data_IF_163795645067
#
_entry.id   IF_163795645067
#
_cell.length_a   1.000
_cell.length_b   1.000
_cell.length_c   1.000
_cell.angle_alpha   90.00
_cell.angle_beta   90.00
_cell.angle_gamma   90.00
#
_symmetry.space_group_name_H-M   'P 1'
#
loop_
_entity.id
_entity.type
_entity.pdbx_description
1 polymer ?
#
# COMPACT_ATOMS: atom_id res chain seq x y z
N UNK A 1 -39.27 37.97 -25.39
CA UNK A 1 -39.25 36.35 -26.72
C UNK A 1 -39.87 35.26 -25.99
N UNK A 2 -40.66 35.01 -26.23
CA UNK A 2 -42.37 34.28 -25.96
C UNK A 2 -41.77 32.81 -25.09
N UNK A 3 -41.48 32.42 -23.50
CA UNK A 3 -41.48 31.30 -23.03
C UNK A 3 -42.44 30.00 -23.84
N UNK A 4 -42.28 29.82 -24.88
CA UNK A 4 -43.63 28.17 -25.31
C UNK A 4 -42.07 27.90 -25.45
N UNK A 5 -41.78 27.06 -24.28
CA UNK A 5 -40.33 25.81 -24.46
C UNK A 5 -41.45 24.63 -24.12
N UNK A 6 -41.84 24.04 -25.80
CA UNK A 6 -42.40 22.83 -25.72
C UNK A 6 -41.22 21.83 -25.49
N UNK A 7 -41.23 20.84 -24.17
CA UNK A 7 -40.08 20.20 -24.32
C UNK A 7 -40.27 19.12 -25.51
N UNK A 8 -39.04 19.28 -26.33
CA UNK A 8 -39.33 18.21 -28.10
C UNK A 8 -37.98 17.08 -27.08
N UNK A 9 -38.85 15.89 -26.92
CA UNK A 9 -37.53 14.37 -26.94
C UNK A 9 -36.90 14.41 -28.22
N UNK A 10 -35.82 14.14 -27.67
CA UNK A 10 -34.57 14.17 -28.75
C UNK A 10 -33.54 13.17 -28.43
N UNK A 11 -33.17 12.64 -29.02
CA UNK A 11 -31.94 11.33 -28.60
C UNK A 11 -30.49 11.97 -29.60
N UNK A 12 -29.67 11.64 -28.99
CA UNK A 12 -28.46 11.46 -29.29
C UNK A 12 -28.10 11.10 -30.75
N UNK A 13 -27.61 12.48 -31.80
CA UNK A 13 -27.20 12.22 -33.22
C UNK A 13 -28.47 12.43 -34.17
N UNK A 14 -29.73 12.86 -33.52
CA UNK A 14 -30.95 14.13 -34.06
C UNK A 14 -30.06 14.82 -34.96
N UNK A 15 -30.45 14.97 -36.25
CA UNK A 15 -30.24 16.17 -37.00
C UNK A 15 -31.25 17.09 -36.64
N UNK A 16 -30.80 18.68 -36.37
CA UNK A 16 -31.90 19.42 -36.77
C UNK A 16 -31.28 20.60 -37.91
N UNK A 17 -32.29 21.28 -38.21
CA UNK A 17 -32.06 22.34 -39.32
C UNK A 17 -33.42 23.80 -38.08
N UNK A 18 -31.81 24.55 -38.24
CA UNK A 18 -32.49 26.01 -38.00
C UNK A 18 -33.04 26.78 -39.17
N UNK A 19 -34.20 27.55 -38.90
CA UNK A 19 -35.09 28.41 -40.06
C UNK A 19 -35.37 29.64 -39.99
N UNK A 20 -35.65 30.48 -40.65
CA UNK A 20 -36.61 31.48 -40.13
C UNK A 20 -37.39 31.43 -41.06
N UNK A 21 -38.79 31.66 -40.55
CA UNK A 21 -39.99 31.06 -42.01
C UNK A 21 -39.72 31.18 -42.96
N UNK A 22 -39.59 31.11 -44.07
CA UNK A 22 -39.14 31.25 -45.50
C UNK A 22 -37.35 30.63 -46.07
N UNK A 23 -36.48 30.61 -45.15
CA UNK A 23 -35.19 30.51 -44.91
C UNK A 23 -34.61 29.89 -44.09
N UNK A 24 -33.43 28.67 -44.54
CA UNK A 24 -32.59 28.06 -43.46
C UNK A 24 -31.45 28.47 -43.31
N UNK A 25 -31.32 28.65 -42.13
CA UNK A 25 -30.22 29.50 -41.82
C UNK A 25 -28.76 28.32 -41.37
N UNK A 26 -29.30 27.27 -40.89
CA UNK A 26 -28.27 26.56 -40.37
C UNK A 26 -28.57 25.00 -40.37
N UNK A 27 -27.86 24.28 -40.16
CA UNK A 27 -28.37 22.79 -39.79
C UNK A 27 -27.84 22.40 -38.52
N UNK A 28 -27.57 21.34 -37.45
CA UNK A 28 -26.68 20.66 -36.81
C UNK A 28 -27.25 19.13 -36.41
N UNK A 29 -26.50 18.47 -35.88
CA UNK A 29 -26.85 17.68 -34.87
C UNK A 29 -26.55 17.36 -33.46
N UNK A 30 -27.34 16.88 -32.73
CA UNK A 30 -27.86 16.90 -31.57
C UNK A 30 -26.74 16.01 -30.64
N UNK A 31 -25.60 16.84 -29.78
CA UNK A 31 -24.35 16.14 -29.18
C UNK A 31 -24.57 15.85 -27.91
N UNK A 32 -25.51 16.70 -27.14
CA UNK A 32 -25.45 16.57 -25.80
C UNK A 32 -27.15 16.90 -25.55
N UNK A 33 -27.89 16.15 -24.68
CA UNK A 33 -29.41 15.97 -24.76
C UNK A 33 -29.98 16.40 -23.11
N UNK A 34 -28.86 16.85 -22.48
CA UNK A 34 -29.19 17.38 -21.34
C UNK A 34 -28.08 18.59 -21.10
N UNK A 35 -27.64 19.68 -21.54
CA UNK A 35 -26.83 20.45 -21.81
C UNK A 35 -27.36 21.04 -20.44
N UNK A 36 -26.18 21.75 -19.37
CA UNK A 36 -26.43 22.74 -18.79
C UNK A 36 -26.20 24.00 -19.52
N UNK A 37 -26.36 25.54 -18.79
CA UNK A 37 -25.98 26.61 -19.61
C UNK A 37 -24.29 26.90 -19.94
N UNK A 38 -23.79 26.72 -20.81
CA UNK A 38 -22.47 26.96 -20.75
C UNK A 38 -22.29 28.69 -20.99
N UNK A 39 -20.71 28.83 -20.79
CA UNK A 39 -20.00 29.31 -21.10
C UNK A 39 -19.43 29.96 -22.56
N UNK A 40 -20.11 31.46 -22.80
CA UNK A 40 -19.80 31.39 -24.39
C UNK A 40 -18.14 31.48 -24.50
N UNK A 41 -18.12 30.94 -25.63
CA UNK A 41 -16.73 30.61 -26.28
C UNK A 41 -15.71 30.35 -25.76
N UNK A 42 -15.95 29.37 -23.95
CA UNK A 42 -14.91 28.63 -23.35
C UNK A 42 -14.63 27.25 -24.08
N UNK A 43 -12.67 27.09 -24.67
CA UNK A 43 -12.48 26.36 -25.17
C UNK A 43 -12.73 24.74 -24.49
N UNK A 44 -12.48 24.55 -23.52
CA UNK A 44 -12.93 23.35 -22.96
C UNK A 44 -14.20 22.84 -23.34
N UNK A 45 -15.26 23.70 -22.64
CA UNK A 45 -16.96 23.24 -23.57
C UNK A 45 -16.79 23.05 -25.10
N UNK A 46 -16.05 23.58 -25.69
CA UNK A 46 -16.03 23.59 -27.31
C UNK A 46 -15.37 22.37 -27.75
N UNK A 47 -14.08 21.81 -27.41
CA UNK A 47 -13.00 20.53 -27.42
C UNK A 47 -14.05 19.41 -26.73
N UNK A 48 -14.37 19.59 -25.37
CA UNK A 48 -15.37 18.65 -24.77
C UNK A 48 -16.97 18.23 -26.41
N UNK A 49 -17.14 19.39 -26.70
CA UNK A 49 -18.05 19.12 -27.02
C UNK A 49 -17.76 18.74 -29.25
N UNK A 50 -16.85 18.86 -29.24
CA UNK A 50 -16.05 18.45 -30.70
C UNK A 50 -15.56 16.72 -30.28
N UNK A 51 -15.25 16.36 -29.41
CA UNK A 51 -15.17 15.12 -29.20
C UNK A 51 -16.23 14.22 -29.33
N UNK A 52 -17.32 14.56 -28.35
CA UNK A 52 -18.61 13.85 -28.69
C UNK A 52 -19.22 13.75 -30.35
N UNK A 53 -18.82 14.21 -31.09
CA UNK A 53 -18.90 14.38 -32.22
C UNK A 53 -18.45 13.15 -32.95
N UNK A 54 -16.86 12.87 -32.71
CA UNK A 54 -15.94 11.77 -33.34
C UNK A 54 -16.31 10.75 -32.36
N UNK A 55 -16.49 9.35 -32.92
CA UNK A 55 -16.40 8.02 -32.43
C UNK A 55 -17.14 8.12 -30.90
N UNK A 56 -18.38 7.72 -30.84
CA UNK A 56 -19.26 8.37 -30.00
C UNK A 56 -19.29 7.67 -28.45
N UNK A 57 -19.10 5.98 -28.81
CA UNK A 57 -18.89 4.93 -27.68
C UNK A 57 -17.76 5.29 -26.96
N UNK A 58 -16.76 5.28 -27.15
CA UNK A 58 -15.78 5.05 -26.77
C UNK A 58 -15.50 6.17 -25.69
N UNK A 59 -15.95 7.84 -25.93
CA UNK A 59 -15.42 8.98 -25.15
C UNK A 59 -17.03 8.97 -24.33
N UNK A 60 -17.75 8.43 -24.64
CA UNK A 60 -18.94 8.16 -23.60
C UNK A 60 -18.28 7.13 -22.08
N UNK A 61 -18.10 6.17 -22.46
CA UNK A 61 -17.08 5.25 -22.04
C UNK A 61 -15.67 5.54 -20.86
N UNK A 62 -15.16 6.71 -21.68
CA UNK A 62 -14.26 7.07 -20.82
C UNK A 62 -14.27 8.49 -20.04
N UNK A 63 -14.94 8.90 -20.30
CA UNK A 63 -16.28 10.17 -19.55
C UNK A 63 -16.96 9.41 -18.30
N UNK A 64 -17.31 8.51 -18.63
CA UNK A 64 -17.91 7.91 -17.10
C UNK A 64 -16.76 7.00 -16.37
N UNK A 65 -16.51 6.28 -16.87
CA UNK A 65 -14.56 5.85 -16.74
C UNK A 65 -13.67 6.80 -15.50
N UNK A 66 -13.75 8.46 -16.52
CA UNK A 66 -13.34 9.58 -15.45
C UNK A 66 -14.35 10.22 -14.71
N UNK A 67 -15.74 10.42 -14.72
CA UNK A 67 -16.25 10.82 -13.82
C UNK A 67 -16.92 9.52 -12.63
N UNK A 68 -16.26 8.41 -12.31
CA UNK A 68 -16.24 7.38 -11.08
C UNK A 68 -15.38 7.78 -9.91
N UNK A 69 -15.63 9.21 -9.52
CA UNK A 69 -13.76 9.17 -8.36
C UNK A 69 -13.12 8.54 -8.01
N UNK A 70 -12.49 7.89 -9.05
CA UNK A 70 -11.25 7.17 -8.60
C UNK A 70 -11.85 5.79 -8.49
N UNK A 71 -12.74 5.05 -8.81
CA UNK A 71 -12.96 3.57 -8.48
C UNK A 71 -13.13 3.14 -9.98
N UNK A 72 -12.69 1.47 -10.10
CA UNK A 72 -12.62 0.89 -11.31
C UNK A 72 -14.14 0.71 -11.63
N UNK A 73 -14.49 0.29 -13.25
CA UNK A 73 -15.75 -0.36 -13.62
C UNK A 73 -15.70 -1.47 -14.03
N UNK A 74 -16.20 -1.96 -14.26
CA UNK A 74 -16.53 -3.56 -14.65
C UNK A 74 -17.17 -2.79 -16.00
N UNK A 75 -16.98 -3.73 -17.24
CA UNK A 75 -18.30 -3.56 -18.51
C UNK A 75 -19.67 -3.83 -18.20
N UNK A 76 -20.42 -4.00 -17.24
CA UNK A 76 -21.68 -3.83 -17.24
C UNK A 76 -21.82 -2.83 -16.65
N UNK A 77 -20.74 -2.37 -15.10
CA UNK A 77 -21.13 -1.01 -14.83
C UNK A 77 -20.83 0.13 -15.49
N UNK A 78 -19.69 -0.08 -16.79
CA UNK A 78 -19.97 0.88 -17.49
C UNK A 78 -21.20 0.94 -18.37
N UNK A 79 -21.75 0.26 -18.93
CA UNK A 79 -22.67 0.11 -20.04
C UNK A 79 -24.23 0.71 -19.11
N UNK A 80 -24.12 0.09 -17.77
CA UNK A 80 -25.32 0.82 -16.57
C UNK A 80 -25.36 2.49 -16.83
N UNK A 81 -23.95 2.90 -16.51
CA UNK A 81 -23.60 4.48 -16.29
C UNK A 81 -23.66 4.99 -17.89
N UNK A 82 -23.40 4.73 -18.30
CA UNK A 82 -22.67 5.27 -19.82
C UNK A 82 -24.33 4.92 -20.51
N UNK A 83 -25.52 3.91 -20.39
CA UNK A 83 -26.23 3.85 -21.52
C UNK A 83 -26.18 3.61 -22.49
N UNK A 84 -24.79 3.09 -22.43
CA UNK A 84 -24.28 2.01 -23.82
C UNK A 84 -24.54 0.42 -24.24
N UNK A 85 -24.91 -0.35 -25.06
CA UNK A 85 -25.47 -1.58 -24.99
C UNK A 85 -24.20 -2.32 -24.14
N UNK A 86 -24.34 -3.67 -23.21
CA UNK A 86 -23.32 -4.03 -22.81
C UNK A 86 -22.15 -5.03 -24.15
N UNK A 87 -22.57 -4.93 -25.07
CA UNK A 87 -22.24 -5.66 -26.16
C UNK A 87 -21.05 -4.93 -26.80
N UNK A 88 -21.44 -3.85 -27.19
CA UNK A 88 -20.57 -2.59 -27.97
C UNK A 88 -20.07 -2.18 -26.76
N UNK A 89 -20.07 -1.90 -25.22
CA UNK A 89 -18.97 -1.04 -24.31
C UNK A 89 -18.03 -2.83 -24.54
N UNK A 90 -18.55 -4.19 -24.35
CA UNK A 90 -17.29 -4.91 -24.83
C UNK A 90 -16.37 -5.09 -25.88
N UNK A 91 -17.22 -4.83 -27.30
CA UNK A 91 -16.17 -4.94 -28.44
C UNK A 91 -15.50 -3.49 -28.53
N UNK A 92 -15.80 -2.67 -27.45
CA UNK A 92 -14.92 -1.08 -27.69
C UNK A 92 -13.71 -1.15 -26.68
N UNK A 93 -14.01 -1.96 -25.60
CA UNK A 93 -12.90 -2.63 -24.72
C UNK A 93 -11.33 -2.28 -25.08
N UNK A 94 -11.19 -3.61 -26.40
CA UNK A 94 -10.40 -3.67 -26.72
C UNK A 94 -9.94 -3.24 -27.58
N UNK A 95 -10.25 -1.93 -28.17
CA UNK A 95 -9.64 -0.86 -29.14
C UNK A 95 -9.31 0.53 -27.99
N UNK A 96 -9.89 0.23 -27.03
CA UNK A 96 -9.59 1.40 -26.44
C UNK A 96 -8.07 1.25 -25.62
N UNK A 97 -8.12 -0.02 -24.94
CA UNK A 97 -6.97 -0.83 -24.22
C UNK A 97 -5.98 -0.86 -24.95
N UNK A 98 -5.90 -1.34 -26.42
CA UNK A 98 -4.70 -1.05 -27.44
C UNK A 98 -4.15 0.28 -27.29
N UNK A 99 -5.49 1.32 -27.85
CA UNK A 99 -5.05 2.57 -27.47
C UNK A 99 -4.40 3.24 -26.33
N UNK A 100 -4.39 2.49 -25.44
CA UNK A 100 -3.87 3.12 -24.43
C UNK A 100 -4.88 3.82 -23.51
N UNK A 101 -6.20 4.21 -23.76
CA UNK A 101 -7.16 5.06 -23.10
C UNK A 101 -7.36 4.43 -21.86
N UNK A 102 -7.73 3.13 -22.06
CA UNK A 102 -8.01 2.44 -20.39
C UNK A 102 -6.82 1.45 -20.51
N UNK A 103 -7.23 0.91 -19.03
CA UNK A 103 -6.28 -0.22 -18.38
C UNK A 103 -7.32 -1.18 -17.59
N UNK A 104 -6.86 -2.30 -17.95
CA UNK A 104 -7.36 -3.54 -17.30
C UNK A 104 -6.74 -3.95 -15.47
N UNK A 105 -7.08 -3.47 -14.56
CA UNK A 105 -6.35 -3.80 -13.26
C UNK A 105 -6.70 -5.92 -13.09
N UNK A 106 -7.77 -5.93 -13.73
CA UNK A 106 -7.65 -7.36 -13.33
C UNK A 106 -9.27 -7.75 -12.96
N UNK A 107 -9.80 -9.12 -13.07
CA UNK A 107 -11.09 -9.56 -12.43
C UNK A 107 -11.95 -8.92 -13.26
N UNK A 108 -11.73 -8.14 -14.93
CA UNK A 108 -12.21 -7.37 -15.17
C UNK A 108 -12.89 -6.03 -14.98
N UNK A 109 -12.13 -5.73 -14.48
CA UNK A 109 -12.13 -3.90 -13.48
C UNK A 109 -10.78 -3.10 -14.67
N UNK A 110 -11.99 -1.62 -15.05
CA UNK A 110 -11.00 -0.95 -15.71
C UNK A 110 -10.61 0.34 -14.86
N UNK A 111 -9.95 0.87 -15.64
CA UNK A 111 -9.77 2.45 -15.05
C UNK A 111 -9.74 3.18 -16.52
N UNK A 112 -9.69 4.59 -16.04
CA UNK A 112 -9.32 5.49 -17.47
C UNK A 112 -7.64 5.54 -17.14
N UNK A 113 -6.84 5.38 -18.42
CA UNK A 113 -5.43 6.00 -18.00
C UNK A 113 -5.18 7.00 -17.08
N UNK A 114 -5.81 8.39 -17.21
CA UNK A 114 -5.52 9.04 -16.58
C UNK A 114 -6.17 8.95 -14.98
N UNK A 115 -7.35 8.61 -14.54
CA UNK A 115 -7.46 7.96 -13.44
C UNK A 115 -6.50 7.20 -12.73
N UNK A 116 -6.34 6.49 -13.47
CA UNK A 116 -4.98 5.25 -12.67
C UNK A 116 -3.82 6.14 -12.22
N UNK A 117 -3.25 7.36 -13.12
CA UNK A 117 -2.33 8.25 -13.03
C UNK A 117 -2.17 8.92 -11.91
N UNK A 118 -3.50 9.07 -11.62
CA UNK A 118 -4.42 10.08 -10.53
C UNK A 118 -4.15 9.50 -9.43
N UNK A 119 -4.79 8.03 -9.25
CA UNK A 119 -4.78 7.64 -8.05
C UNK A 119 -3.40 6.49 -7.62
N UNK A 120 -2.91 6.51 -8.95
CA UNK A 120 -0.96 5.87 -8.50
C UNK A 120 0.12 7.08 -7.95
N UNK A 121 -0.61 8.44 -8.47
CA UNK A 121 0.43 9.21 -7.69
C UNK A 121 -0.05 9.59 -6.17
N UNK A 122 -1.56 9.11 -6.20
CA UNK A 122 -2.12 9.93 -4.87
C UNK A 122 -1.47 8.50 -3.67
N UNK A 123 -1.81 7.30 -4.57
CA UNK A 123 -0.67 6.41 -3.62
C UNK A 123 0.35 6.39 -2.97
N UNK A 124 1.22 6.42 -4.35
CA UNK A 124 3.14 6.98 -4.12
C UNK A 124 3.04 8.53 -3.03
N UNK A 125 2.68 9.58 -3.14
CA UNK A 125 1.94 10.32 -2.43
C UNK A 125 1.87 10.41 -1.19
N UNK A 126 1.15 9.29 -0.53
CA UNK A 126 1.06 9.29 0.70
C UNK A 126 2.03 7.97 1.48
N UNK A 127 2.21 7.20 0.08
CA UNK A 127 3.72 6.01 0.96
C UNK A 127 4.68 7.18 1.43
N UNK A 128 5.06 8.19 0.30
CA UNK A 128 6.22 8.75 0.96
C UNK A 128 6.32 9.26 1.98
N UNK A 129 4.79 10.29 2.19
CA UNK A 129 4.88 10.85 3.72
C UNK A 129 4.84 10.21 4.92
N UNK A 130 4.36 9.00 4.69
CA UNK A 130 4.29 7.26 5.54
C UNK A 130 5.71 7.47 5.90
N UNK A 131 6.62 7.15 5.03
CA UNK A 131 8.08 6.80 4.96
C UNK A 131 8.81 7.60 5.80
N UNK A 132 8.59 9.15 5.84
CA UNK A 132 8.67 10.50 6.09
C UNK A 132 8.58 10.19 7.46
N UNK A 133 7.27 10.02 7.83
CA UNK A 133 6.97 9.82 9.21
C UNK A 133 7.46 8.89 9.90
N UNK A 134 7.99 7.67 9.53
CA UNK A 134 8.32 6.42 9.98
C UNK A 134 9.17 5.88 9.14
N UNK A 135 10.31 6.09 9.46
CA UNK A 135 11.59 5.77 8.47
C UNK A 135 12.00 4.55 9.19
N UNK A 136 11.59 3.63 10.00
CA UNK A 136 12.23 2.66 10.15
C UNK A 136 10.83 1.92 10.38
N UNK A 137 10.07 1.72 10.07
CA UNK A 137 8.88 0.53 9.55
C UNK A 137 9.18 0.19 8.04
N UNK A 138 9.08 -1.37 7.35
CA UNK A 138 9.15 -2.21 6.28
C UNK A 138 8.09 -1.03 5.09
N UNK A 139 7.35 -1.09 5.85
CA UNK A 139 5.79 -0.13 4.97
C UNK A 139 4.89 0.13 5.71
N UNK A 140 3.32 0.54 4.87
CA UNK A 140 2.64 1.21 5.61
C UNK A 140 1.56 0.06 5.24
N UNK A 141 0.38 -0.26 6.49
CA UNK A 141 -0.52 -1.44 6.55
C UNK A 141 -1.51 -1.04 5.68
N UNK A 142 -1.49 -2.26 4.52
CA UNK A 142 -2.27 -1.99 3.57
C UNK A 142 -4.08 -1.43 3.53
N UNK A 143 -4.63 -2.12 5.30
CA UNK A 143 -5.58 -1.73 5.48
C UNK A 143 -5.84 -0.36 5.78
N UNK A 144 -4.73 0.59 5.87
CA UNK A 144 -4.92 1.45 6.12
C UNK A 144 -4.73 2.55 4.87
N UNK A 145 -4.18 2.31 4.02
CA UNK A 145 -4.12 2.35 2.27
C UNK A 145 -5.27 2.54 1.52
N UNK A 146 -6.37 1.33 2.08
CA UNK A 146 -7.21 0.48 1.35
C UNK A 146 -8.94 1.47 2.07
N UNK A 147 -8.24 1.66 3.19
CA UNK A 147 -9.59 2.76 3.86
C UNK A 147 -9.04 4.39 3.52
N UNK A 148 -7.84 4.63 2.99
CA UNK A 148 -7.92 6.19 2.50
C UNK A 148 -8.02 6.09 0.77
N UNK A 149 -8.21 5.15 0.19
CA UNK A 149 -8.51 5.35 -1.34
C UNK A 149 -10.07 4.84 -1.71
N UNK A 150 -10.69 4.65 -0.31
CA UNK A 150 -12.31 3.67 -0.09
C UNK A 150 -12.81 3.25 -1.08
N UNK A 151 -11.62 2.21 -1.17
CA UNK A 151 -11.74 1.35 -2.57
C UNK A 151 -13.12 -0.25 -1.75
N UNK A 152 -13.08 -0.79 -2.44
CA UNK A 152 -13.61 -2.08 -2.07
C UNK A 152 -12.29 -3.04 -2.47
N UNK A 153 -12.50 -4.17 -0.98
CA UNK A 153 -11.07 -4.92 -0.71
C UNK A 153 -11.12 -5.79 -2.32
N UNK A 154 -11.87 -6.04 -3.25
CA UNK A 154 -11.28 -6.50 -4.76
C UNK A 154 -10.53 -5.81 -5.60
N UNK A 155 -11.29 -4.18 -5.96
CA UNK A 155 -10.58 -3.10 -6.60
C UNK A 155 -9.54 -2.89 -6.07
N UNK A 156 -9.09 -2.73 -5.06
CA UNK A 156 -8.01 -2.35 -3.87
C UNK A 156 -7.07 -3.37 -4.52
N UNK A 157 -7.46 -4.62 -4.53
CA UNK A 157 -5.82 -6.05 -4.38
C UNK A 157 -5.67 -5.74 -5.52
N UNK A 158 -6.48 -6.23 -6.89
CA UNK A 158 -6.59 -5.37 -7.98
C UNK A 158 -5.13 -4.47 -8.44
N UNK A 159 -5.67 -3.12 -7.77
CA UNK A 159 -4.92 -1.83 -7.91
C UNK A 159 -3.74 -2.06 -7.37
N UNK A 160 -3.44 -2.61 -6.00
CA UNK A 160 -2.19 -2.93 -5.65
C UNK A 160 -1.46 -4.17 -6.70
N UNK A 161 -1.43 -5.23 -6.93
CA UNK A 161 -0.85 -5.81 -7.60
C UNK A 161 -0.41 -5.58 -8.98
N UNK A 162 -1.77 -4.44 -9.52
CA UNK A 162 -0.87 -3.85 -10.64
C UNK A 162 0.37 -3.05 -10.45
N UNK A 163 0.36 -2.38 -9.46
CA UNK A 163 1.30 -1.17 -8.96
C UNK A 163 2.17 -1.82 -8.75
N UNK A 164 2.56 -3.13 -8.26
CA UNK A 164 3.24 -4.01 -7.67
C UNK A 164 4.16 -4.60 -9.43
N UNK A 165 3.27 -4.90 -9.95
CA UNK A 165 3.93 -5.46 -11.17
C UNK A 165 4.24 -4.37 -12.64
N UNK A 166 4.13 -3.01 -11.77
CA UNK A 166 5.30 -2.26 -12.63
C UNK A 166 6.27 -1.63 -12.12
N UNK A 167 6.59 -2.50 -10.56
CA UNK A 167 7.89 -1.63 -9.58
C UNK A 167 7.51 -0.46 -9.19
N UNK A 168 6.25 0.16 -8.57
CA UNK A 168 6.04 1.45 -8.55
C UNK A 168 5.92 0.97 -6.99
N UNK A 169 5.75 -0.11 -6.54
CA UNK A 169 5.59 -0.54 -5.01
C UNK A 169 5.87 -2.02 -4.95
N UNK A 170 6.31 -1.90 -3.88
CA UNK A 170 6.19 -3.28 -3.05
C UNK A 170 5.37 -3.72 -2.14
N UNK A 171 5.04 -5.30 -2.29
CA UNK A 171 4.25 -5.52 -1.49
C UNK A 171 4.43 -6.71 -1.11
N UNK A 172 4.08 -6.68 0.65
CA UNK A 172 4.51 -7.89 1.11
C UNK A 172 2.74 -8.33 1.60
N UNK A 173 3.03 -9.44 3.07
CA UNK A 173 1.31 -9.73 3.08
C UNK A 173 0.65 -8.91 3.84
N UNK A 174 1.15 -7.67 4.55
CA UNK A 174 0.20 -7.07 5.67
C UNK A 174 1.08 -5.46 5.40
N UNK A 175 2.09 -5.36 4.73
CA UNK A 175 2.79 -4.24 4.45
C UNK A 175 2.58 -3.56 2.59
N UNK A 176 2.67 -2.24 2.33
CA UNK A 176 2.96 -1.71 1.29
C UNK A 176 3.93 -0.73 1.44
N UNK A 177 4.88 -0.46 0.31
CA UNK A 177 5.95 0.26 0.33
C UNK A 177 6.25 0.80 -0.61
N UNK A 178 7.43 2.02 -1.06
CA UNK A 178 7.60 2.51 -2.52
C UNK A 178 8.66 1.31 -3.08
N UNK A 179 8.68 0.83 -4.15
CA UNK A 179 9.59 -0.01 -4.97
C UNK A 179 11.56 0.90 -4.28
N UNK A 180 11.80 -1.16 -3.92
CA UNK A 180 13.06 -0.95 -3.09
C UNK A 180 13.27 0.05 -2.13
N UNK A 181 11.91 0.23 -1.28
CA UNK A 181 12.34 1.40 0.00
C UNK A 181 13.05 0.32 0.91
N UNK A 182 14.15 1.03 1.19
CA UNK A 182 14.39 0.28 2.42
C UNK A 182 14.35 1.16 3.82
N UNK A 183 14.24 0.51 5.32
CA UNK A 183 14.36 1.76 6.52
C UNK A 183 15.39 1.93 6.69
N UNK A 184 15.81 3.28 7.09
CA UNK A 184 16.83 3.39 7.39
C UNK A 184 17.10 4.61 8.66
N UNK A 185 17.78 4.72 9.61
CA UNK A 185 17.80 5.71 10.70
C UNK A 185 18.29 7.23 10.24
N UNK A 186 17.99 7.98 10.55
CA UNK A 186 17.88 9.33 10.46
C UNK A 186 19.72 9.89 11.22
N UNK A 187 20.47 10.59 10.84
CA UNK A 187 21.66 10.69 11.49
C UNK A 187 21.49 10.85 12.94
N UNK A 188 20.46 11.80 13.65
CA UNK A 188 20.48 11.96 14.93
C UNK A 188 19.83 10.47 15.34
N UNK A 189 19.01 9.42 14.87
CA UNK A 189 19.00 8.27 15.52
C UNK A 189 20.11 7.24 15.68
N UNK A 190 21.07 7.33 14.84
CA UNK A 190 21.71 6.63 14.36
C UNK A 190 23.11 6.89 15.43
N UNK A 191 22.99 7.99 16.07
CA UNK A 191 23.88 8.43 17.27
C UNK A 191 23.08 7.58 18.72
N UNK A 192 22.22 7.76 18.77
CA UNK A 192 21.00 7.17 19.67
C UNK A 192 21.27 5.99 20.01
N UNK A 193 21.44 5.04 18.96
CA UNK A 193 21.25 3.29 18.86
C UNK A 193 22.31 3.49 19.08
N UNK A 194 23.69 4.01 18.66
CA UNK A 194 24.92 3.86 18.78
C UNK A 194 25.15 4.01 20.01
N UNK A 195 24.95 4.75 20.70
CA UNK A 195 25.25 5.11 22.52
C UNK A 195 24.23 4.01 23.42
N UNK A 196 23.25 3.61 22.81
CA UNK A 196 22.45 2.33 23.72
C UNK A 196 23.23 1.08 23.12
N UNK A 197 23.82 0.77 22.09
CA UNK A 197 24.43 -0.68 21.80
C UNK A 197 25.69 -0.55 22.78
N UNK A 198 26.67 1.11 23.51
CA UNK A 198 27.68 0.91 23.65
C UNK A 198 27.28 0.78 25.11
N UNK A 199 25.89 0.98 26.05
CA UNK A 199 25.93 0.61 27.05
C UNK A 199 25.66 -0.56 27.30
N UNK A 200 24.63 -1.62 26.52
CA UNK A 200 24.61 -2.94 26.74
C UNK A 200 25.67 -3.35 26.60
N UNK A 201 26.84 -2.89 25.74
CA UNK A 201 28.51 -3.69 25.82
C UNK A 201 29.10 -3.65 27.06
N UNK A 202 28.86 -2.41 27.78
CA UNK A 202 29.30 -1.68 29.07
C UNK A 202 28.83 -3.21 30.28
N UNK A 203 27.71 -4.49 30.11
CA UNK A 203 27.82 -5.31 30.78
C UNK A 203 26.90 -5.79 29.98
N UNK A 204 27.71 -6.98 28.92
CA UNK A 204 27.24 -7.98 28.24
C UNK A 204 26.36 -9.02 28.36
N UNK A 205 25.90 -9.18 29.36
CA UNK A 205 25.41 -10.34 30.42
C UNK A 205 24.75 -10.10 31.48
N UNK A 206 24.38 -8.63 31.66
CA UNK A 206 23.76 -7.67 32.82
C UNK A 206 23.10 -6.17 32.18
N UNK A 207 22.53 -6.39 31.03
CA UNK A 207 22.13 -5.35 30.13
C UNK A 207 21.04 -4.66 31.47
N UNK A 208 21.36 -2.60 31.31
CA UNK A 208 20.58 -2.42 32.01
C UNK A 208 19.47 -2.40 31.10
N UNK A 209 18.09 -3.25 31.89
CA UNK A 209 16.64 -3.07 31.63
C UNK A 209 15.91 -1.66 32.00
N UNK A 210 16.57 -0.73 32.32
CA UNK A 210 15.71 0.56 32.53
C UNK A 210 16.00 1.99 31.70
N UNK A 211 16.76 1.42 30.42
CA UNK A 211 16.79 2.62 29.66
C UNK A 211 15.89 2.51 29.38
N UNK A 212 15.16 3.70 29.02
CA UNK A 212 14.31 4.29 28.19
C UNK A 212 14.96 4.01 26.65
N UNK A 213 14.34 3.56 26.14
CA UNK A 213 14.67 4.03 24.77
C UNK A 213 13.56 3.63 23.54
N UNK A 214 13.49 4.08 22.34
CA UNK A 214 12.14 4.18 21.57
C UNK A 214 11.77 2.85 21.21
N UNK A 215 10.46 2.00 21.52
CA UNK A 215 10.49 0.43 21.13
C UNK A 215 10.29 0.14 19.83
N UNK A 216 9.80 1.63 18.97
CA UNK A 216 10.16 0.98 17.31
C UNK A 216 11.94 1.04 16.90
N UNK A 217 12.39 1.81 17.66
CA UNK A 217 14.31 1.78 17.57
C UNK A 217 14.87 0.62 17.91
N UNK A 218 14.47 -0.25 18.98
CA UNK A 218 14.66 -1.54 19.40
C UNK A 218 13.94 -2.14 18.48
N UNK A 219 13.03 -2.29 17.86
CA UNK A 219 12.49 -3.06 16.97
C UNK A 219 13.11 -3.43 15.85
N UNK A 220 13.59 -1.99 15.02
CA UNK A 220 14.36 -2.08 14.08
C UNK A 220 15.81 -2.76 14.25
N UNK A 221 16.09 -2.26 15.07
CA UNK A 221 17.98 -2.88 15.44
C UNK A 221 17.78 -4.40 15.69
N UNK A 222 16.41 -4.68 15.92
CA UNK A 222 16.09 -6.57 16.21
C UNK A 222 16.46 -7.14 14.76
N UNK A 223 15.09 -6.06 14.02
CA UNK A 223 15.23 -6.78 12.82
C UNK A 223 16.32 -6.66 11.87
N UNK A 224 17.43 -5.56 12.40
CA UNK A 224 18.88 -5.97 11.46
C UNK A 224 19.38 -6.62 12.28
N UNK A 225 19.27 -7.41 12.91
CA UNK A 225 20.11 -8.40 13.59
C UNK A 225 21.39 -7.65 14.68
N UNK A 226 21.31 -7.12 15.09
CA UNK A 226 22.03 -6.34 15.94
C UNK A 226 21.91 -6.71 17.62
N UNK A 227 20.50 -6.88 18.29
CA UNK A 227 20.40 -7.36 19.16
C UNK A 227 19.22 -8.22 19.37
N UNK A 228 18.98 -9.36 20.07
CA UNK A 228 18.46 -10.05 20.46
C UNK A 228 17.55 -9.77 21.94
N UNK A 229 16.41 -9.41 21.61
CA UNK A 229 15.51 -9.80 22.47
C UNK A 229 15.15 -10.93 23.57
N UNK A 230 14.99 -11.14 24.39
CA UNK A 230 14.79 -12.95 25.15
C UNK A 230 14.08 -12.59 26.52
N UNK A 231 13.31 -11.38 26.83
CA UNK A 231 12.47 -11.20 27.48
C UNK A 231 11.79 -9.96 27.92
N UNK A 232 10.59 -9.73 28.86
CA UNK A 232 10.10 -8.35 28.69
C UNK A 232 11.09 -7.56 29.55
N UNK A 233 11.90 -6.54 28.39
CA UNK A 233 12.70 -5.32 28.79
C UNK A 233 14.12 -5.87 28.75
N UNK A 234 14.77 -7.38 28.33
CA UNK A 234 15.89 -8.08 28.29
C UNK A 234 15.98 -7.87 26.99
N UNK A 235 17.04 -6.95 26.62
CA UNK A 235 17.84 -6.73 25.30
C UNK A 235 19.36 -6.69 25.26
N UNK A 236 19.87 -8.18 24.41
CA UNK A 236 21.37 -8.41 24.35
C UNK A 236 21.99 -7.64 23.25
N UNK A 237 22.57 -7.26 23.08
CA UNK A 237 23.93 -7.41 22.07
C UNK A 237 23.77 -8.87 21.15
N UNK A 238 23.77 -8.83 19.68
CA UNK A 238 23.51 -10.33 19.02
C UNK A 238 25.25 -10.86 19.49
N UNK A 239 26.05 -9.94 19.89
CA UNK A 239 27.61 -10.67 19.87
C UNK A 239 27.69 -11.40 21.58
N UNK A 240 26.68 -10.38 22.30
CA UNK A 240 27.16 -11.14 23.38
C UNK A 240 25.92 -12.52 23.54
N UNK A 241 24.93 -12.38 22.99
CA UNK A 241 23.88 -13.30 22.64
C UNK A 241 24.52 -14.59 22.45
N UNK A 242 25.21 -14.28 21.08
CA UNK A 242 26.02 -15.50 20.47
C UNK A 242 26.72 -16.80 21.20
N UNK A 243 28.01 -15.79 21.83
CA UNK A 243 28.85 -15.75 22.85
C UNK A 243 28.18 -16.50 23.88
N UNK A 244 27.29 -16.39 24.56
CA UNK A 244 26.52 -17.04 25.21
C UNK A 244 25.63 -18.35 24.95
N UNK A 245 25.18 -18.30 23.99
CA UNK A 245 24.19 -19.63 23.75
C UNK A 245 25.51 -20.34 23.21
N UNK A 246 27.09 -20.33 22.77
CA UNK A 246 27.92 -21.46 22.48
C UNK A 246 28.76 -22.02 23.86
N UNK A 247 28.51 -21.01 24.34
CA UNK A 247 28.88 -21.44 25.95
C UNK A 247 28.06 -22.30 26.55
N UNK A 248 26.92 -22.01 26.63
CA UNK A 248 25.93 -23.32 27.20
C UNK A 248 25.61 -23.90 26.13
N UNK A 249 25.98 -24.04 24.51
CA UNK A 249 26.12 -25.65 23.91
C UNK A 249 27.22 -26.75 24.28
N UNK A 250 28.57 -25.49 24.32
CA UNK A 250 29.67 -26.37 24.63
C UNK A 250 29.18 -26.94 26.48
N UNK A 251 28.77 -26.30 27.28
CA UNK A 251 28.53 -27.03 28.48
C UNK A 251 27.65 -28.26 28.90
N UNK A 252 26.48 -28.22 28.06
CA UNK A 252 25.53 -29.22 27.61
C UNK A 252 26.22 -30.60 26.81
N UNK A 253 27.10 -30.11 26.00
CA UNK A 253 27.74 -31.19 25.29
C UNK A 253 28.75 -31.77 26.15
N UNK A 254 29.33 -31.11 27.26
CA UNK A 254 30.41 -32.04 28.21
C UNK A 254 30.26 -32.70 28.85
N UNK A 255 28.74 -31.75 29.63
CA UNK A 255 28.15 -32.60 31.18
C UNK A 255 26.64 -32.89 30.82
N UNK A 256 26.43 -32.68 29.83
CA UNK A 256 24.99 -33.34 29.32
C UNK A 256 23.62 -32.56 29.60
N UNK A 257 23.94 -32.26 30.83
CA UNK A 257 22.28 -30.84 31.08
C UNK A 257 23.60 -29.63 31.67
N UNK A 258 22.20 -28.60 32.10
CA UNK A 258 22.76 -27.42 32.53
C UNK A 258 21.55 -26.66 33.18
N UNK A 259 21.79 -26.15 34.38
CA UNK A 259 20.53 -25.71 35.83
C UNK A 259 20.78 -24.08 35.17
N UNK A 260 19.65 -23.31 35.36
CA UNK A 260 19.38 -21.73 35.52
C UNK A 260 20.95 -21.83 36.35
N UNK A 261 20.91 -22.01 37.63
CA UNK A 261 22.42 -21.24 38.66
C UNK A 261 23.11 -21.31 37.68
N UNK A 262 23.85 -22.85 37.18
CA UNK A 262 24.80 -23.10 35.92
C UNK A 262 25.42 -21.69 34.86
N UNK A 263 24.59 -21.46 34.80
CA UNK A 263 24.06 -20.11 33.64
C UNK A 263 24.50 -19.25 34.58
N UNK A 264 24.04 -19.03 35.35
CA UNK A 264 24.06 -17.42 36.11
C UNK A 264 25.28 -17.18 36.98
N UNK A 265 26.32 -18.19 37.17
CA UNK A 265 27.23 -18.63 38.08
C UNK A 265 28.54 -18.18 36.71
N UNK A 266 28.13 -18.78 35.52
CA UNK A 266 29.06 -19.18 34.90
C UNK A 266 29.49 -17.66 33.93
N UNK A 267 28.11 -17.03 33.92
CA UNK A 267 27.91 -15.43 32.60
C UNK A 267 27.98 -14.32 34.62
N UNK A 268 28.67 -14.51 35.31
CA UNK A 268 28.52 -13.88 36.74
C UNK A 268 27.13 -13.01 36.61
N UNK A 269 26.10 -13.62 36.40
CA UNK A 269 25.05 -12.39 36.34
C UNK A 269 23.99 -12.92 37.22
N UNK A 270 22.92 -11.85 37.23
CA UNK A 270 21.84 -12.41 37.92
C UNK A 270 20.48 -13.40 37.64
N UNK A 271 19.84 -14.41 38.47
CA UNK A 271 19.18 -14.99 37.87
C UNK A 271 17.98 -14.25 37.41
N UNK A 272 17.61 -13.25 37.26
CA UNK A 272 16.54 -12.69 36.23
C UNK A 272 17.00 -12.96 34.72
N UNK A 273 18.71 -12.54 34.19
CA UNK A 273 18.73 -12.15 33.29
C UNK A 273 18.89 -14.09 32.88
N UNK A 274 19.53 -14.92 33.46
CA UNK A 274 19.97 -16.42 33.25
C UNK A 274 18.37 -16.95 33.27
N UNK A 275 17.58 -17.09 33.69
CA UNK A 275 16.58 -17.30 33.05
C UNK A 275 15.68 -16.87 32.08
N UNK A 276 15.77 -15.55 31.54
CA UNK A 276 14.99 -14.93 30.90
C UNK A 276 15.57 -15.46 29.54
N UNK A 277 16.78 -15.63 29.61
CA UNK A 277 17.69 -16.43 28.51
C UNK A 277 17.51 -18.29 28.00
N UNK A 278 17.08 -18.65 29.26
CA UNK A 278 17.07 -19.87 29.46
C UNK A 278 15.84 -20.86 28.88
N UNK A 279 14.54 -19.49 29.18
CA UNK A 279 13.62 -19.51 28.47
C UNK A 279 13.36 -18.82 27.05
N UNK A 280 14.15 -17.82 26.62
CA UNK A 280 13.93 -17.94 25.48
C UNK A 280 14.71 -19.02 24.23
N UNK A 281 15.59 -19.79 24.82
CA UNK A 281 16.03 -20.94 24.48
C UNK A 281 15.52 -22.01 24.17
N UNK A 282 14.47 -22.11 25.60
CA UNK A 282 13.54 -23.06 25.16
C UNK A 282 12.15 -22.59 23.88
N UNK A 283 11.86 -21.79 24.44
CA UNK A 283 10.87 -20.82 23.35
C UNK A 283 11.33 -21.08 21.93
N UNK A 284 12.79 -21.03 21.40
CA UNK A 284 13.83 -20.92 20.06
C UNK A 284 13.73 -22.46 19.60
N UNK A 285 13.60 -23.53 20.46
CA UNK A 285 14.05 -25.01 20.30
C UNK A 285 15.07 -25.21 20.26
N UNK A 286 16.04 -24.78 20.98
CA UNK A 286 17.20 -24.88 21.17
C UNK A 286 17.81 -25.58 22.28
N UNK A 287 16.89 -25.54 23.15
CA UNK A 287 16.91 -26.47 24.23
C UNK A 287 16.02 -26.68 24.87
N UNK A 288 15.66 -27.44 25.79
CA UNK A 288 14.46 -28.53 26.20
C UNK A 288 14.33 -29.12 27.72
N UNK A 289 13.62 -28.15 28.46
CA UNK A 289 13.72 -28.40 30.39
C UNK A 289 13.13 -30.23 30.50
N UNK A 290 14.45 -30.35 31.25
CA UNK A 290 14.23 -31.98 31.76
C UNK A 290 14.10 -31.44 34.01
N UNK A 291 13.20 -31.60 34.10
CA UNK A 291 12.77 -31.36 35.70
C UNK A 291 13.47 -29.89 36.06
N UNK A 292 14.80 -29.43 36.45
CA UNK A 292 14.89 -28.56 36.73
C UNK A 292 16.49 -28.07 36.22
N UNK A 293 16.81 -28.79 35.29
CA UNK A 293 17.88 -28.48 34.14
C UNK A 293 17.30 -28.72 32.62
N UNK A 294 18.22 -28.74 31.28
CA UNK A 294 18.41 -28.25 30.31
C UNK A 294 18.77 -29.40 29.53
N UNK A 295 18.71 -29.45 28.51
CA UNK A 295 19.19 -30.65 27.28
C UNK A 295 19.34 -29.92 26.33
N UNK A 296 20.13 -29.96 25.60
CA UNK A 296 19.82 -29.98 23.71
C UNK A 296 18.70 -30.47 23.08
N UNK A 297 18.04 -29.82 22.04
CA UNK A 297 17.45 -30.26 21.31
C UNK A 297 17.98 -31.21 20.26
#
# INVERSE_FOLDING_TARGET
INKHSTQLRVVYRDYFVIRSNMTTLGGGVVVDTHAKRHRRKYIPTIKRLELLESDAASDIILSTLESSEGSPLDAAGMADKSGINLSEVRSELFSMEEGGLIVEIGGGLYYSSFNLEKISSSVVGWISEYHDKFPLRMGAQREELRSRLNLANNEYNHLISLLAKRDIIDEDSSVVSLYGYHPSLKPAQEKVVKLYLSKLEESPYSPPTNLEFDEEMVGFIIEQGLVVRVGDGIVFTTSAYNHMLDVIRQRINDEGEITVGDVRDMFSTSRKYALALMDYLDHQQITRRVGDSRILR
#
